data_IF_319350232835
#
_entry.id   IF_319350232835
#
_cell.length_a   1.000
_cell.length_b   1.000
_cell.length_c   1.000
_cell.angle_alpha   90.00
_cell.angle_beta   90.00
_cell.angle_gamma   90.00
#
_symmetry.space_group_name_H-M   'P 1'
#
loop_
_entity.id
_entity.type
_entity.pdbx_description
1 polymer ?
#
# COMPACT_ATOMS: atom_id res chain seq x y z
N UNK A 1 2.21 2.75 -23.35
CA UNK A 1 1.96 3.51 -22.24
C UNK A 1 2.26 3.30 -20.55
N UNK A 2 1.37 2.70 -20.32
CA UNK A 2 0.94 2.37 -18.61
C UNK A 2 2.57 1.81 -18.30
N UNK A 3 3.41 1.24 -19.10
CA UNK A 3 4.80 1.17 -18.14
C UNK A 3 5.61 2.70 -17.93
N UNK A 4 5.33 3.19 -19.10
CA UNK A 4 6.10 4.77 -19.16
C UNK A 4 5.25 5.07 -17.64
N UNK A 5 4.14 5.69 -17.19
CA UNK A 5 3.19 6.17 -16.37
C UNK A 5 3.94 5.68 -15.47
N UNK A 6 3.89 4.60 -14.70
CA UNK A 6 4.44 3.86 -13.71
C UNK A 6 6.07 4.16 -13.70
N UNK A 7 6.83 3.84 -14.16
CA UNK A 7 7.90 4.37 -13.87
C UNK A 7 8.49 5.84 -13.96
N UNK A 8 7.64 6.79 -14.31
CA UNK A 8 8.00 8.34 -14.21
C UNK A 8 6.50 8.27 -12.49
N UNK A 9 5.87 7.64 -12.47
CA UNK A 9 5.19 7.78 -11.12
C UNK A 9 6.27 7.29 -10.00
N UNK A 10 7.13 6.19 -9.96
CA UNK A 10 7.73 5.28 -8.97
C UNK A 10 9.27 6.39 -9.08
N UNK A 11 9.43 7.08 -10.05
CA UNK A 11 10.87 8.29 -10.28
C UNK A 11 10.17 9.16 -9.32
N UNK A 12 8.79 9.57 -9.60
CA UNK A 12 9.00 11.33 -9.09
C UNK A 12 8.43 10.92 -7.27
N UNK A 13 7.82 9.73 -7.14
CA UNK A 13 7.25 9.33 -5.55
C UNK A 13 8.42 8.72 -4.48
N UNK A 14 9.87 8.94 -5.35
CA UNK A 14 11.00 9.03 -4.53
C UNK A 14 11.51 10.35 -4.04
N UNK A 15 10.85 11.24 -4.77
CA UNK A 15 11.08 13.24 -3.69
C UNK A 15 10.28 12.56 -2.30
N UNK A 16 10.97 13.02 -1.50
CA UNK A 16 10.22 13.26 -0.08
C UNK A 16 9.33 14.75 -0.21
N UNK A 17 10.05 15.78 -1.01
CA UNK A 17 9.13 16.93 -0.87
C UNK A 17 7.85 17.07 -1.36
N UNK A 18 7.60 15.71 -2.69
CA UNK A 18 6.44 15.64 -3.45
C UNK A 18 5.63 15.17 -2.26
N UNK A 19 5.81 13.96 -1.43
CA UNK A 19 5.28 13.08 -0.76
C UNK A 19 4.79 14.16 0.32
N UNK A 20 5.63 14.75 0.97
CA UNK A 20 5.32 16.02 1.96
C UNK A 20 4.25 16.63 1.31
N UNK A 21 4.04 17.12 0.24
CA UNK A 21 3.28 18.23 -0.69
C UNK A 21 1.68 17.42 -0.81
N UNK A 22 1.94 16.11 -1.11
CA UNK A 22 0.95 15.00 -1.28
C UNK A 22 -0.23 15.19 -0.07
N UNK A 23 0.02 15.64 1.42
CA UNK A 23 -0.91 15.78 2.51
C UNK A 23 -1.55 16.76 2.14
N UNK A 24 -1.65 17.62 1.07
CA UNK A 24 -2.60 19.09 0.63
C UNK A 24 -3.77 18.65 0.37
N UNK A 25 -5.02 19.15 1.16
CA UNK A 25 -6.49 18.78 0.56
C UNK A 25 -6.50 18.73 -0.82
N UNK A 26 -7.39 17.89 -1.10
CA UNK A 26 -7.87 17.36 -2.82
C UNK A 26 -8.64 18.72 -2.97
N UNK A 27 -8.55 19.94 -3.83
CA UNK A 27 -8.96 20.72 -4.03
C UNK A 27 -9.74 21.27 -5.52
N UNK A 28 -9.42 19.91 -6.22
CA UNK A 28 -9.77 19.61 -7.37
C UNK A 28 -11.29 19.77 -7.65
N UNK A 29 -11.95 20.73 -8.79
CA UNK A 29 -13.01 20.58 -8.66
C UNK A 29 -13.76 19.20 -9.73
N UNK A 30 -13.00 18.31 -10.18
CA UNK A 30 -12.84 17.94 -10.95
C UNK A 30 -13.04 16.75 -10.48
N UNK A 31 -14.51 15.73 -10.12
CA UNK A 31 -15.21 15.01 -10.23
C UNK A 31 -14.54 13.77 -10.38
N UNK A 32 -13.49 12.83 -9.80
CA UNK A 32 -13.00 11.51 -10.01
C UNK A 32 -14.24 11.12 -9.54
N UNK A 33 -14.24 9.51 -10.50
CA UNK A 33 -14.67 8.19 -9.81
C UNK A 33 -14.72 7.75 -8.62
N UNK A 34 -13.20 8.26 -8.04
CA UNK A 34 -11.91 7.44 -7.15
C UNK A 34 -12.20 7.60 -5.60
N UNK A 35 -13.09 8.98 -5.86
CA UNK A 35 -13.29 9.28 -4.08
C UNK A 35 -14.15 10.22 -4.32
N UNK A 36 -15.51 9.94 -3.55
CA UNK A 36 -16.21 10.63 -3.08
C UNK A 36 -16.23 12.42 -2.70
N UNK A 37 -16.05 13.14 -3.71
CA UNK A 37 -15.79 14.16 -3.62
C UNK A 37 -16.17 15.40 -2.36
N UNK A 38 -17.41 14.61 -1.28
CA UNK A 38 -18.13 15.42 -0.46
C UNK A 38 -17.61 15.50 0.39
N UNK A 39 -16.28 14.95 0.99
CA UNK A 39 -16.21 14.86 2.17
C UNK A 39 -14.44 15.86 1.74
N UNK A 40 -14.52 17.05 2.18
CA UNK A 40 -13.10 17.93 2.67
C UNK A 40 -12.00 17.57 3.53
N UNK A 41 -12.13 16.29 3.35
CA UNK A 41 -10.95 16.00 4.29
C UNK A 41 -10.49 14.72 3.36
N UNK A 42 -10.42 14.77 2.21
CA UNK A 42 -9.19 13.43 0.89
C UNK A 42 -8.32 14.44 0.65
N UNK A 43 -6.86 14.01 1.01
CA UNK A 43 -5.54 14.67 0.17
C UNK A 43 -5.28 14.15 -0.94
N UNK A 44 -3.96 14.82 -1.64
CA UNK A 44 -3.27 14.18 -2.95
C UNK A 44 -2.80 12.96 -2.67
N UNK A 45 -2.41 12.23 -1.14
CA UNK A 45 -1.98 10.94 -0.73
C UNK A 45 -2.82 10.16 -1.28
N UNK A 46 -3.97 10.34 -0.69
CA UNK A 46 -5.48 9.41 -0.99
C UNK A 46 -5.85 8.60 -2.02
N UNK A 47 -5.85 9.74 -2.75
CA UNK A 47 -5.79 9.60 -4.35
C UNK A 47 -4.70 8.99 -4.88
N UNK A 48 -3.63 8.90 -4.48
CA UNK A 48 -2.44 8.16 -5.17
C UNK A 48 -2.61 6.86 -4.52
N UNK A 49 -3.03 6.56 -3.54
CA UNK A 49 -2.93 5.28 -2.70
C UNK A 49 -4.19 4.67 -3.10
N UNK A 50 -5.61 5.18 -3.50
CA UNK A 50 -6.73 4.28 -3.95
C UNK A 50 -6.15 3.92 -5.84
N UNK A 51 -5.79 5.01 -6.59
CA UNK A 51 -5.39 4.90 -7.67
C UNK A 51 -4.62 3.57 -7.70
N UNK A 52 -3.14 3.28 -7.19
CA UNK A 52 -2.42 2.31 -7.25
C UNK A 52 -3.38 0.99 -6.73
N UNK A 53 -3.90 0.66 -5.75
CA UNK A 53 -4.47 0.20 -5.87
C UNK A 53 -5.40 -0.55 -6.32
N UNK A 54 -6.37 0.72 -7.12
CA UNK A 54 -7.44 0.46 -8.19
C UNK A 54 -6.28 -0.22 -9.64
N UNK A 55 -5.61 0.27 -9.86
CA UNK A 55 -4.69 0.03 -11.13
C UNK A 55 -4.06 -1.67 -10.68
N UNK A 56 -3.76 -2.31 -9.48
CA UNK A 56 -3.88 -3.50 -9.50
C UNK A 56 -4.89 -4.67 -9.33
N UNK A 57 -6.23 -4.37 -8.50
CA UNK A 57 -7.53 -4.52 -8.49
C UNK A 57 -8.15 -4.92 -9.82
N UNK A 58 -7.87 -3.78 -10.86
CA UNK A 58 -9.11 -3.50 -12.24
C UNK A 58 -8.08 -3.36 -13.60
N UNK A 59 -6.68 -3.52 -13.04
CA UNK A 59 -5.65 -3.30 -14.45
C UNK A 59 -5.72 -4.34 -14.78
N UNK A 60 -5.39 -5.02 -15.88
CA UNK A 60 -4.95 -5.71 -17.06
C UNK A 60 -3.49 -6.73 -16.27
N UNK A 61 -4.13 -8.17 -16.19
CA UNK A 61 -2.83 -9.10 -15.63
C UNK A 61 -1.60 -8.76 -16.40
N UNK A 62 -1.29 -8.23 -17.21
CA UNK A 62 0.62 -8.00 -18.06
C UNK A 62 1.14 -6.90 -16.93
N UNK A 63 0.29 -5.93 -15.98
CA UNK A 63 0.87 -5.28 -14.80
C UNK A 63 1.55 -6.03 -13.81
N UNK A 64 1.28 -7.89 -13.42
CA UNK A 64 1.92 -8.36 -12.79
C UNK A 64 2.80 -8.17 -12.67
N UNK A 65 3.97 -8.58 -13.76
CA UNK A 65 5.76 -8.02 -14.11
C UNK A 65 6.03 -6.79 -13.05
N UNK A 66 5.35 -6.25 -12.85
CA UNK A 66 5.69 -4.63 -12.02
C UNK A 66 5.00 -3.91 -10.85
N UNK A 67 4.07 -5.20 -10.25
CA UNK A 67 3.49 -4.82 -9.04
C UNK A 67 4.50 -4.48 -7.81
N UNK A 68 6.11 -4.99 -8.51
CA UNK A 68 7.07 -4.69 -7.63
C UNK A 68 7.20 -2.83 -7.60
N UNK A 69 7.29 -2.78 -8.56
CA UNK A 69 7.57 -0.96 -8.72
C UNK A 69 5.81 -0.47 -8.56
N UNK A 70 4.82 -0.90 -8.69
CA UNK A 70 3.64 -0.32 -8.14
C UNK A 70 3.39 -0.09 -6.77
N UNK A 71 4.02 -1.22 -6.11
CA UNK A 71 4.09 -1.52 -4.87
C UNK A 71 4.73 -0.18 -4.31
N UNK A 72 6.39 -0.40 -4.74
CA UNK A 72 7.46 0.50 -4.16
C UNK A 72 7.04 2.24 -4.73
N UNK A 73 6.23 2.66 -5.23
CA UNK A 73 5.59 3.68 -4.87
C UNK A 73 4.59 4.28 -3.88
N UNK A 74 4.13 3.50 -3.27
CA UNK A 74 3.58 3.05 -1.99
C UNK A 74 4.34 3.41 -1.06
N UNK A 75 5.45 2.20 -0.85
CA UNK A 75 6.60 2.47 0.23
C UNK A 75 7.11 3.60 0.25
N UNK A 76 8.00 3.92 -0.80
CA UNK A 76 8.95 5.68 -1.19
C UNK A 76 7.39 6.54 -0.35
N UNK A 77 5.90 6.78 -0.28
CA UNK A 77 4.88 7.61 0.32
C UNK A 77 4.55 7.67 1.53
N UNK A 78 4.80 6.32 1.95
CA UNK A 78 3.93 6.18 3.66
C UNK A 78 4.56 6.62 4.76
N UNK A 79 6.14 6.29 4.63
CA UNK A 79 6.72 7.24 6.05
C UNK A 79 6.33 8.85 5.93
N UNK A 80 5.41 9.55 4.81
CA UNK A 80 5.33 11.14 4.59
C UNK A 80 4.11 11.10 4.78
N UNK A 81 2.88 10.16 4.55
CA UNK A 81 1.31 9.81 4.52
C UNK A 81 1.25 10.53 5.96
N UNK A 82 0.36 11.42 6.37
CA UNK A 82 0.13 11.66 7.64
C UNK A 82 -1.20 11.04 7.79
N UNK A 83 -2.02 10.86 7.06
CA UNK A 83 -3.87 9.90 7.08
C UNK A 83 -4.04 9.73 5.76
N UNK A 84 -4.77 8.79 5.89
CA UNK A 84 -5.36 7.73 4.88
C UNK A 84 -6.95 7.76 5.25
N UNK A 85 -7.72 8.11 4.19
CA UNK A 85 -9.07 8.02 4.19
C UNK A 85 -9.39 6.26 4.17
N UNK A 86 -11.06 5.98 4.44
CA UNK A 86 -11.19 5.02 4.33
C UNK A 86 -11.03 3.89 3.16
N UNK A 87 -11.11 4.39 2.65
CA UNK A 87 -10.95 3.63 0.98
C UNK A 87 -9.45 3.32 0.52
N UNK A 88 -8.75 4.46 1.05
CA UNK A 88 -7.25 3.75 0.66
C UNK A 88 -7.04 2.84 1.53
N UNK A 89 -7.32 2.54 2.80
CA UNK A 89 -7.01 1.86 3.87
C UNK A 89 -7.66 0.33 3.52
N UNK A 90 -8.72 0.29 3.05
CA UNK A 90 -9.54 -0.25 2.56
C UNK A 90 -8.78 -1.39 1.28
N UNK A 91 -8.21 -0.36 0.64
CA UNK A 91 -7.77 -0.67 -0.16
C UNK A 91 -6.26 -1.21 -0.06
N UNK A 92 -5.32 -1.08 0.84
CA UNK A 92 -4.02 -1.54 1.56
C UNK A 92 -4.16 -2.93 2.00
N UNK A 93 -5.47 -2.91 2.53
CA UNK A 93 -5.94 -4.81 3.16
C UNK A 93 -6.44 -4.99 2.24
N UNK A 94 -6.85 -4.64 0.94
CA UNK A 94 -7.49 -5.69 0.27
C UNK A 94 -5.71 -5.96 -0.53
N UNK A 95 -4.76 -4.87 -0.98
CA UNK A 95 -3.49 -5.75 -1.40
C UNK A 95 -2.71 -6.88 -0.61
N UNK A 96 -2.78 -6.78 0.67
CA UNK A 96 -2.49 -7.76 1.51
C UNK A 96 -2.78 -8.93 1.05
N UNK A 97 -4.25 -9.03 1.64
CA UNK A 97 -5.03 -9.94 1.52
C UNK A 97 -4.96 -10.73 -0.10
N UNK A 98 -4.80 -9.96 -1.16
CA UNK A 98 -3.93 -10.95 -2.34
C UNK A 98 -2.61 -11.13 -2.79
N UNK A 99 -1.73 -10.44 -1.82
CA UNK A 99 -0.54 -10.71 -2.11
C UNK A 99 -0.50 -11.65 -0.98
N UNK A 100 -0.66 -11.92 -0.05
CA UNK A 100 -0.32 -12.56 1.01
C UNK A 100 -0.94 -14.84 0.69
N UNK A 101 -1.63 -14.70 -0.64
CA UNK A 101 -2.04 -16.12 -1.22
C UNK A 101 -1.30 -16.49 -1.61
N UNK A 102 -0.81 -18.34 -0.81
CA UNK A 102 0.23 -18.80 -1.71
C UNK A 102 0.16 -18.93 -3.00
N UNK A 103 -0.61 -19.31 -3.82
CA UNK A 103 -0.75 -18.97 -5.35
C UNK A 103 -0.30 -17.90 -5.93
N UNK A 104 0.21 -16.77 -5.10
CA UNK A 104 0.62 -15.39 -5.98
C UNK A 104 2.54 -15.73 -5.08
N UNK A 105 2.33 -16.08 -4.19
CA UNK A 105 3.62 -16.38 -3.38
C UNK A 105 4.68 -17.00 -4.51
N UNK A 106 3.88 -17.85 -4.26
CA UNK A 106 4.49 -19.23 -5.33
C UNK A 106 4.96 -19.15 -6.73
N UNK A 107 3.63 -17.84 -7.48
CA UNK A 107 4.01 -17.75 -9.31
C UNK A 107 5.74 -16.82 -8.92
N UNK A 108 6.30 -16.31 -8.43
CA UNK A 108 7.62 -15.58 -8.68
C UNK A 108 8.16 -15.63 -7.43
N UNK A 109 9.16 -15.89 -7.74
CA UNK A 109 10.15 -15.25 -5.97
C UNK A 109 10.45 -13.86 -5.72
N UNK A 110 10.19 -13.29 -6.89
CA UNK A 110 10.13 -11.70 -6.22
C UNK A 110 8.43 -11.15 -5.91
N UNK A 111 7.52 -11.91 -5.86
CA UNK A 111 6.31 -11.83 -5.21
C UNK A 111 6.53 -11.69 -3.37
N UNK A 112 7.12 -12.45 -2.48
CA UNK A 112 7.77 -12.33 -1.56
C UNK A 112 8.20 -10.96 -1.21
N UNK A 113 9.19 -10.18 -2.26
CA UNK A 113 9.48 -9.33 -1.97
C UNK A 113 8.93 -8.20 -1.88
N UNK A 114 7.53 -8.14 -3.04
CA UNK A 114 6.63 -7.17 -3.18
C UNK A 114 5.43 -7.36 -2.04
N UNK A 115 5.44 -8.50 -1.20
CA UNK A 115 4.56 -8.11 0.00
C UNK A 115 5.43 -8.07 0.79
N UNK A 116 6.74 -7.94 0.90
CA UNK A 116 7.47 -7.29 1.77
C UNK A 116 7.03 -6.27 2.25
N UNK A 117 7.76 -5.20 0.94
CA UNK A 117 7.64 -3.97 0.61
C UNK A 117 6.17 -3.25 0.86
N UNK A 118 5.01 -4.03 0.91
CA UNK A 118 3.73 -3.19 1.19
C UNK A 118 3.73 -3.63 2.50
N UNK A 119 4.17 -4.81 3.32
CA UNK A 119 3.87 -4.80 4.66
C UNK A 119 5.22 -3.72 5.56
N UNK A 120 5.87 -3.18 4.74
CA UNK A 120 6.50 -2.24 5.41
C UNK A 120 6.09 -0.87 5.34
N UNK A 121 5.53 -0.57 3.50
CA UNK A 121 5.10 0.45 3.83
C UNK A 121 3.91 0.68 4.72
N UNK A 122 2.89 -0.35 5.16
CA UNK A 122 1.73 -0.16 6.29
C UNK A 122 2.61 -0.32 7.69
N UNK A 123 3.69 -0.57 8.25
CA UNK A 123 4.87 -0.29 9.15
C UNK A 123 5.38 0.84 8.99
N UNK A 124 5.39 1.58 8.47
CA UNK A 124 5.75 3.50 8.28
C UNK A 124 4.54 4.01 8.82
N UNK A 125 3.24 3.91 7.93
CA UNK A 125 2.17 4.46 8.24
C UNK A 125 1.83 4.27 9.73
N UNK A 126 1.65 2.99 10.32
CA UNK A 126 1.43 2.89 11.71
C UNK A 126 2.56 3.54 12.67
N UNK A 127 3.82 3.59 12.05
CA UNK A 127 5.42 4.03 13.20
C UNK A 127 5.24 5.21 13.07
N UNK A 128 4.87 6.30 11.79
CA UNK A 128 5.00 7.79 12.05
C UNK A 128 3.73 8.39 12.34
N UNK A 129 2.31 7.53 12.10
CA UNK A 129 1.20 8.84 12.19
C UNK A 129 0.22 7.76 12.73
N UNK A 130 0.34 7.08 13.58
CA UNK A 130 -0.89 5.97 14.16
C UNK A 130 -1.92 6.87 15.36
N UNK A 131 -1.58 8.36 15.93
CA UNK A 131 -2.65 9.04 16.41
C UNK A 131 -3.36 9.64 15.60
N UNK A 132 -3.03 9.79 14.23
CA UNK A 132 -3.65 10.34 12.84
C UNK A 132 -4.59 9.87 12.24
N UNK A 133 -4.15 8.44 12.02
CA UNK A 133 -4.25 7.19 11.24
C UNK A 133 -5.66 6.37 11.66
N UNK A 134 -6.77 7.07 12.35
CA UNK A 134 -7.81 5.99 12.73
C UNK A 134 -8.66 5.04 12.09
N UNK A 135 -8.80 5.20 10.75
CA UNK A 135 -9.09 4.38 9.97
C UNK A 135 -8.21 3.16 9.50
N UNK A 136 -6.66 3.20 9.72
CA UNK A 136 -5.94 2.10 9.25
C UNK A 136 -5.92 1.87 11.26
N UNK A 137 -5.66 2.28 11.77
CA UNK A 137 -6.00 1.34 13.13
C UNK A 137 -7.67 0.68 13.23
N UNK A 138 -8.33 1.00 12.84
CA UNK A 138 -9.85 0.35 12.70
C UNK A 138 -9.69 -1.20 11.88
N UNK A 139 -9.18 -0.71 10.72
CA UNK A 139 -9.12 -2.04 9.50
C UNK A 139 -7.73 -2.90 9.76
N UNK A 140 -6.99 -2.30 10.25
CA UNK A 140 -5.86 -3.06 11.14
C UNK A 140 -6.60 -4.80 11.92
N UNK A 141 -7.39 -3.92 13.03
CA UNK A 141 -8.14 -4.56 13.72
C UNK A 141 -9.00 -5.63 13.30
N UNK A 142 -9.57 -5.33 12.39
CA UNK A 142 -10.50 -6.03 11.60
C UNK A 142 -9.78 -7.39 10.98
N UNK A 143 -8.74 -6.72 10.26
CA UNK A 143 -7.56 -8.05 9.43
C UNK A 143 -6.99 -8.94 9.92
N UNK A 144 -7.00 -8.64 11.49
CA UNK A 144 -6.02 -9.59 12.41
C UNK A 144 -6.24 -10.84 12.43
N UNK A 145 -6.95 -11.11 11.91
CA UNK A 145 -6.78 -13.01 11.76
C UNK A 145 -6.36 -13.46 10.09
N UNK A 146 -5.86 -12.10 9.54
CA UNK A 146 -4.88 -12.47 8.01
C UNK A 146 -3.45 -12.00 8.59
N UNK A 147 -2.90 -11.59 9.24
CA UNK A 147 -1.88 -11.08 9.92
C UNK A 147 -1.34 -12.66 10.46
N UNK A 148 -2.24 -13.18 11.67
CA UNK A 148 -2.53 -14.64 11.99
C UNK A 148 -2.06 -15.73 11.11
N UNK A 149 -2.71 -15.82 10.06
CA UNK A 149 -2.65 -16.49 8.99
C UNK A 149 -1.26 -16.46 7.95
N UNK A 150 -0.87 -15.34 7.88
CA UNK A 150 0.36 -14.85 7.77
C UNK A 150 1.32 -15.42 8.50
N UNK A 151 1.35 -15.23 9.87
CA UNK A 151 2.29 -15.59 11.09
C UNK A 151 2.45 -17.31 10.89
N UNK A 152 1.74 -17.82 10.83
CA UNK A 152 1.30 -19.26 10.77
C UNK A 152 1.57 -20.21 9.58
N UNK A 153 1.39 -19.39 8.14
CA UNK A 153 1.76 -20.12 7.31
C UNK A 153 3.30 -19.60 6.86
N UNK A 154 3.98 -18.39 7.20
CA UNK A 154 5.08 -18.13 7.24
C UNK A 154 6.16 -19.16 7.13
N UNK A 155 6.21 -20.13 8.25
CA UNK A 155 7.26 -21.68 8.39
C UNK A 155 7.13 -22.53 7.12
N UNK A 156 5.99 -22.30 6.15
CA UNK A 156 5.78 -23.14 5.28
C UNK A 156 6.28 -22.49 3.76
N UNK A 157 6.44 -21.30 3.58
CA UNK A 157 6.99 -20.30 2.74
C UNK A 157 8.41 -20.37 2.38
N UNK A 158 8.96 -20.95 3.48
CA UNK A 158 10.89 -20.79 3.62
C UNK A 158 11.24 -19.82 3.92
N UNK A 159 10.34 -18.51 4.77
CA UNK A 159 10.93 -17.34 4.84
C UNK A 159 11.56 -17.60 6.37
N UNK A 160 12.88 -17.80 6.99
CA UNK A 160 13.29 -17.91 8.35
C UNK A 160 12.56 -16.73 9.45
N UNK A 161 11.94 -17.06 10.32
CA UNK A 161 12.05 -15.90 11.05
C UNK A 161 12.68 -15.35 11.74
N UNK A 162 12.63 -13.58 11.60
CA UNK A 162 14.08 -13.23 12.13
C UNK A 162 13.92 -13.04 13.83
N UNK A 163 15.41 -13.61 14.03
CA UNK A 163 15.40 -14.08 15.35
C UNK A 163 15.60 -12.72 16.19
N UNK A 164 14.50 -12.32 16.69
CA UNK A 164 14.42 -11.32 17.52
C UNK A 164 15.65 -11.51 18.37
N UNK A 165 16.37 -10.82 18.87
CA UNK A 165 17.74 -11.35 19.70
C UNK A 165 16.71 -10.96 21.36
N UNK A 166 16.68 -12.35 21.74
CA UNK A 166 16.79 -12.29 23.16
C UNK A 166 18.25 -11.81 23.83
N UNK A 167 18.50 -10.71 24.46
CA UNK A 167 19.24 -9.90 25.18
C UNK A 167 18.60 -8.58 25.87
#
# INVERSE_FOLDING_TARGET
MMYLSIFLMLTVSASRELAMNLNTPFTLSIKLDLVDAKSNSYTYSDLVFVAVYGLIKNGPRLLKPIYKSIIAILSNLAPYTKSLCKEACDGLMYLLTIFAKKEFLLEREDNCKTLGSLIEAVNYLIAYHDESNHYLQIQLMKYQTIFDFLESNLPDIGVDRPRLNQQ
#
